data_IF_399436748434
#
_entry.id   IF_399436748434
#
_cell.length_a   1.000
_cell.length_b   1.000
_cell.length_c   1.000
_cell.angle_alpha   90.00
_cell.angle_beta   90.00
_cell.angle_gamma   90.00
#
_symmetry.space_group_name_H-M   'P 1'
#
loop_
_entity.id
_entity.type
_entity.pdbx_description
1 polymer ?
#
# COMPACT_ATOMS: atom_id res chain seq x y z
N UNK A 1 4.89 16.06 -9.31
CA UNK A 1 5.33 16.03 -10.43
C UNK A 1 6.39 15.51 -10.52
N UNK A 2 6.53 14.21 -11.46
CA UNK A 2 7.62 13.22 -12.07
C UNK A 2 8.86 13.95 -12.13
N UNK A 3 9.31 15.36 -11.92
CA UNK A 3 10.21 16.20 -12.18
C UNK A 3 10.37 16.90 -11.30
N UNK A 4 9.76 16.68 -10.10
CA UNK A 4 10.38 17.62 -8.35
C UNK A 4 9.37 18.46 -8.66
N UNK A 5 8.63 19.24 -9.85
CA UNK A 5 8.25 20.46 -9.69
C UNK A 5 6.73 20.21 -9.06
N UNK A 6 6.52 21.52 -8.05
CA UNK A 6 5.46 21.36 -7.78
C UNK A 6 4.17 21.64 -8.55
N UNK A 7 3.01 20.82 -8.78
CA UNK A 7 1.93 21.28 -9.55
C UNK A 7 0.64 22.07 -8.56
N UNK A 8 0.49 23.15 -9.03
CA UNK A 8 -1.02 23.86 -8.87
C UNK A 8 -1.83 23.41 -8.14
N UNK A 9 -1.28 22.96 -7.04
CA UNK A 9 -1.97 22.37 -5.72
C UNK A 9 -3.20 22.96 -5.61
N UNK A 10 -3.63 24.48 -5.36
CA UNK A 10 -4.80 24.84 -5.39
C UNK A 10 -5.98 24.43 -6.24
N UNK A 11 -5.05 24.44 -7.46
CA UNK A 11 -6.15 24.03 -9.06
C UNK A 11 -6.92 22.71 -8.62
N UNK A 12 -5.66 21.55 -8.58
CA UNK A 12 -6.10 20.04 -8.47
C UNK A 12 -6.96 19.83 -7.17
N UNK A 13 -6.96 21.22 -5.97
CA UNK A 13 -7.96 20.40 -5.05
C UNK A 13 -9.13 20.92 -5.18
N UNK A 14 -9.04 22.51 -6.19
CA UNK A 14 -10.42 22.99 -6.27
C UNK A 14 -10.91 22.32 -7.68
N UNK A 15 -10.66 21.29 -8.37
CA UNK A 15 -10.92 20.68 -9.44
C UNK A 15 -11.61 19.49 -8.65
N UNK A 16 -11.82 18.92 -7.34
CA UNK A 16 -12.01 17.98 -7.15
C UNK A 16 -10.98 16.98 -6.12
N UNK A 17 -9.65 17.03 -6.52
CA UNK A 17 -9.08 16.19 -5.64
C UNK A 17 -9.20 16.14 -4.44
N UNK A 18 -9.52 14.95 -3.65
CA UNK A 18 -9.71 15.06 -1.84
C UNK A 18 -8.16 15.23 -1.09
N UNK A 19 -7.45 14.58 -1.54
CA UNK A 19 -5.79 14.39 -0.63
C UNK A 19 -4.64 15.03 -1.86
N UNK A 20 -3.59 15.60 -1.49
CA UNK A 20 -2.28 15.67 -1.75
C UNK A 20 -1.46 14.03 -1.63
N UNK A 21 -0.39 13.60 -2.97
CA UNK A 21 0.53 12.28 -2.70
C UNK A 21 1.81 13.14 -2.45
N UNK A 22 2.50 13.64 -1.50
CA UNK A 22 3.98 13.84 -1.27
C UNK A 22 5.07 12.63 -1.06
N UNK A 23 6.21 12.83 -1.57
CA UNK A 23 6.99 11.86 -1.61
C UNK A 23 8.04 12.52 -0.42
N UNK A 24 8.51 12.08 0.50
CA UNK A 24 9.44 12.47 1.72
C UNK A 24 10.99 13.01 0.96
N UNK A 25 11.06 12.71 -0.16
CA UNK A 25 12.88 12.77 -0.62
C UNK A 25 12.58 14.16 -1.36
N UNK A 26 10.94 14.97 -1.45
CA UNK A 26 11.14 16.31 -1.97
C UNK A 26 12.03 17.37 -1.13
N UNK A 27 12.66 18.28 -1.92
CA UNK A 27 13.28 19.27 -1.40
C UNK A 27 12.38 20.02 -0.05
N UNK A 28 12.66 20.72 1.07
CA UNK A 28 12.26 21.33 1.83
C UNK A 28 11.38 22.24 1.62
N UNK A 29 11.73 23.27 0.51
CA UNK A 29 10.40 24.00 0.39
C UNK A 29 9.54 23.77 -0.42
N UNK A 30 9.48 22.69 -1.33
CA UNK A 30 8.59 21.90 -1.30
C UNK A 30 7.43 21.09 -0.62
N UNK A 31 7.89 20.66 0.71
CA UNK A 31 7.40 19.86 1.65
C UNK A 31 7.00 20.98 1.99
N UNK A 32 7.47 22.24 3.27
CA UNK A 32 6.75 23.34 3.38
C UNK A 32 5.57 23.68 2.54
N UNK A 33 5.81 24.09 1.34
CA UNK A 33 4.42 24.70 0.86
C UNK A 33 3.69 23.60 0.57
N UNK A 34 3.81 22.32 0.14
CA UNK A 34 2.56 21.81 0.35
C UNK A 34 1.94 21.37 1.41
N UNK A 35 2.66 21.36 2.57
CA UNK A 35 2.06 21.15 4.16
C UNK A 35 1.38 22.46 4.63
N UNK A 36 1.92 23.47 3.90
CA UNK A 36 1.09 24.97 4.05
C UNK A 36 -0.15 24.92 3.66
N UNK A 37 -0.42 24.16 2.20
CA UNK A 37 -1.89 24.49 1.23
C UNK A 37 -2.24 23.29 1.68
N UNK A 38 -2.13 22.45 2.59
CA UNK A 38 -2.41 21.14 2.82
C UNK A 38 -3.44 21.36 4.14
N UNK A 39 -2.53 22.45 5.06
CA UNK A 39 -3.31 23.02 6.02
C UNK A 39 -4.52 23.82 5.72
N UNK A 40 -4.20 24.85 4.85
CA UNK A 40 -5.29 25.82 4.62
C UNK A 40 -6.24 25.44 3.84
N UNK A 41 -6.39 24.04 3.01
CA UNK A 41 -7.42 23.41 2.34
C UNK A 41 -7.96 22.30 3.14
N UNK A 42 -7.84 22.20 4.52
CA UNK A 42 -8.29 20.96 5.10
C UNK A 42 -8.24 19.52 4.64
N UNK A 43 -7.08 19.41 3.79
CA UNK A 43 -6.62 17.90 2.81
C UNK A 43 -5.64 17.43 3.47
N UNK A 44 -5.80 16.24 3.34
CA UNK A 44 -4.89 15.32 3.76
C UNK A 44 -3.97 14.66 3.16
N UNK A 45 -2.66 14.31 3.77
CA UNK A 45 -1.76 14.31 2.95
C UNK A 45 -1.68 12.92 2.69
N UNK A 46 -1.39 12.00 1.60
CA UNK A 46 -0.34 10.84 1.60
C UNK A 46 1.23 11.35 1.84
N UNK A 47 2.08 10.37 2.20
CA UNK A 47 3.22 10.49 2.23
C UNK A 47 3.87 9.20 1.97
N UNK A 48 4.55 9.13 1.06
CA UNK A 48 5.48 7.83 1.17
C UNK A 48 6.74 8.09 1.20
N UNK A 49 7.56 7.29 2.76
CA UNK A 49 8.34 7.90 3.02
C UNK A 49 9.31 6.70 2.93
N UNK A 50 10.34 7.31 1.72
CA UNK A 50 11.22 6.95 1.43
C UNK A 50 12.17 7.87 0.63
N UNK A 51 13.82 7.53 1.21
CA UNK A 51 14.71 8.35 0.67
C UNK A 51 15.92 7.35 -0.25
N UNK A 52 15.93 7.51 -1.25
CA UNK A 52 16.64 6.33 -2.54
C UNK A 52 17.98 7.04 -2.37
N UNK A 53 18.41 8.22 -1.54
CA UNK A 53 19.95 8.12 -1.34
C UNK A 53 20.81 7.65 -0.46
N UNK A 54 19.84 6.97 0.30
CA UNK A 54 20.35 5.92 0.94
C UNK A 54 20.98 4.33 0.28
N UNK A 55 20.61 3.93 -0.83
CA UNK A 55 20.59 2.65 -1.04
C UNK A 55 21.36 2.52 -1.97
N UNK A 56 22.21 3.43 -2.68
CA UNK A 56 22.91 3.08 -4.28
C UNK A 56 21.70 2.58 -5.15
N UNK A 57 20.33 3.09 -5.51
CA UNK A 57 19.71 2.40 -6.27
C UNK A 57 19.27 1.21 -6.08
N UNK A 58 19.48 0.76 -4.97
CA UNK A 58 18.78 -0.75 -3.89
C UNK A 58 17.94 -1.33 -5.02
N UNK A 59 17.72 -2.62 -5.11
CA UNK A 59 16.63 -3.35 -5.45
C UNK A 59 15.50 -4.15 -5.16
N UNK A 60 15.88 -4.31 -3.96
CA UNK A 60 15.30 -5.31 -3.08
C UNK A 60 15.20 -5.21 -1.39
N UNK A 61 15.16 -5.78 -0.16
CA UNK A 61 15.78 -5.61 0.74
C UNK A 61 16.74 -5.81 1.34
N UNK A 62 17.71 -5.26 1.87
CA UNK A 62 19.09 -5.44 2.65
C UNK A 62 19.17 -6.63 3.34
N UNK A 63 19.64 -7.38 3.18
CA UNK A 63 19.56 -8.43 3.89
C UNK A 63 20.21 -9.40 3.49
N UNK A 64 20.56 -10.78 4.11
CA UNK A 64 21.25 -12.22 3.80
C UNK A 64 21.47 -12.51 2.25
N UNK A 65 19.62 -12.68 1.88
CA UNK A 65 19.31 -13.07 0.46
C UNK A 65 20.14 -11.54 -0.83
N UNK A 66 20.12 -11.10 -0.63
CA UNK A 66 20.35 -9.73 -1.44
C UNK A 66 22.29 -9.67 -1.72
N UNK A 67 22.96 -10.10 -0.23
CA UNK A 67 24.27 -10.44 -0.24
C UNK A 67 24.71 -11.89 -1.50
N UNK A 68 23.62 -12.60 -0.99
CA UNK A 68 23.58 -13.94 -1.99
C UNK A 68 23.69 -13.97 -3.26
N UNK A 69 22.60 -12.89 -3.76
CA UNK A 69 22.23 -12.61 -5.23
C UNK A 69 22.50 -11.65 -5.80
N UNK A 70 24.23 -11.31 -5.04
CA UNK A 70 24.83 -10.15 -5.59
C UNK A 70 24.17 -8.90 -6.09
N UNK A 71 22.91 -8.29 -5.28
CA UNK A 71 22.06 -7.51 -5.55
C UNK A 71 22.16 -6.44 -4.54
N UNK A 72 21.86 -5.10 -4.80
CA UNK A 72 21.92 -3.80 -4.28
C UNK A 72 20.58 -3.78 -2.95
N UNK A 73 20.87 -4.06 -2.07
CA UNK A 73 19.82 -3.68 -0.76
C UNK A 73 19.49 -2.26 -0.30
N UNK A 74 17.85 -2.55 -0.07
CA UNK A 74 17.12 -1.32 0.50
C UNK A 74 17.81 -1.30 1.78
N UNK A 75 17.99 0.17 2.07
CA UNK A 75 18.17 0.13 4.03
C UNK A 75 17.15 0.62 4.52
N UNK A 76 17.04 -0.25 5.83
CA UNK A 76 15.91 0.75 6.70
C UNK A 76 15.66 1.18 6.81
N UNK A 77 16.98 2.62 7.47
CA UNK A 77 16.98 3.63 7.61
C UNK A 77 16.77 4.83 6.45
N UNK A 78 16.22 4.47 5.23
CA UNK A 78 16.11 5.08 3.84
C UNK A 78 14.16 5.31 4.25
N UNK A 79 13.50 4.36 4.96
CA UNK A 79 12.14 4.13 5.51
C UNK A 79 11.81 5.33 6.86
N UNK A 80 12.49 5.01 7.81
CA UNK A 80 12.22 5.17 9.05
C UNK A 80 12.65 6.61 9.47
N UNK A 81 14.28 7.16 8.58
CA UNK A 81 14.67 8.44 8.93
C UNK A 81 13.59 9.58 7.77
N UNK A 82 12.94 9.02 6.72
CA UNK A 82 12.03 9.81 6.64
C UNK A 82 10.45 9.71 7.11
N UNK A 83 10.08 8.72 7.78
CA UNK A 83 8.82 8.77 8.61
C UNK A 83 9.29 9.35 9.89
N UNK A 84 10.42 9.47 10.49
CA UNK A 84 11.25 10.75 11.37
C UNK A 84 10.55 12.24 11.53
N UNK A 85 11.20 12.44 10.19
CA UNK A 85 11.17 13.63 9.36
C UNK A 85 9.62 14.46 8.53
N UNK A 86 8.61 13.16 8.45
CA UNK A 86 7.14 13.69 8.33
C UNK A 86 6.49 13.70 9.35
N UNK A 87 6.71 13.12 10.11
CA UNK A 87 6.40 13.46 11.85
C UNK A 87 6.08 14.55 12.25
N UNK A 88 7.63 15.01 11.95
CA UNK A 88 7.75 16.48 12.50
C UNK A 88 7.08 17.18 11.90
N UNK A 89 7.20 17.04 10.63
CA UNK A 89 6.15 18.14 9.49
C UNK A 89 5.05 18.33 9.98
N UNK A 90 4.59 17.02 9.84
CA UNK A 90 3.17 17.06 10.40
C UNK A 90 2.44 17.75 11.25
N UNK A 91 3.44 17.67 12.79
CA UNK A 91 2.99 18.36 13.80
C UNK A 91 2.79 19.30 14.07
N UNK A 92 4.05 19.96 13.24
CA UNK A 92 4.73 21.38 13.25
C UNK A 92 3.00 22.43 12.13
N UNK A 93 2.89 21.61 11.05
CA UNK A 93 1.99 21.98 10.27
C UNK A 93 0.51 21.91 10.52
N UNK A 94 0.66 20.73 11.25
CA UNK A 94 -1.28 20.33 11.91
C UNK A 94 -1.51 19.88 10.71
N UNK A 95 -0.85 18.95 10.09
CA UNK A 95 -1.13 17.97 8.89
C UNK A 95 -2.21 16.65 9.33
N UNK A 96 -3.39 16.86 8.54
CA UNK A 96 -3.86 15.22 8.33
C UNK A 96 -2.84 14.00 7.38
N UNK A 97 -1.50 13.47 8.04
CA UNK A 97 -1.05 12.91 7.10
C UNK A 97 -1.06 11.19 7.36
N UNK A 98 -1.21 10.79 6.27
CA UNK A 98 -1.22 8.67 5.98
C UNK A 98 0.19 8.24 6.06
N UNK A 99 0.85 7.76 6.95
CA UNK A 99 1.93 7.57 6.13
C UNK A 99 1.34 5.82 5.73
N UNK A 100 2.34 6.16 4.02
CA UNK A 100 1.71 5.14 3.20
C UNK A 100 2.86 4.45 2.90
N UNK A 101 2.01 2.73 2.19
CA UNK A 101 3.16 1.91 2.32
C UNK A 101 4.18 1.31 3.51
N UNK A 102 3.86 1.62 4.67
CA UNK A 102 5.04 0.87 5.37
C UNK A 102 5.18 -0.18 5.77
N UNK A 103 6.52 -0.66 5.41
CA UNK A 103 6.91 -2.01 4.85
C UNK A 103 7.62 -2.57 6.21
N UNK A 104 8.30 -1.72 7.68
CA UNK A 104 8.86 -1.91 8.51
C UNK A 104 8.13 -2.09 9.72
N UNK A 105 8.68 -3.16 10.69
CA UNK A 105 8.59 -3.23 11.89
C UNK A 105 9.21 -2.10 12.96
N UNK A 106 10.13 -1.43 12.22
CA UNK A 106 10.87 -0.15 13.22
C UNK A 106 10.25 1.09 12.91
N UNK A 107 9.44 1.26 11.69
CA UNK A 107 7.91 2.10 11.33
C UNK A 107 6.75 2.54 12.21
N UNK A 108 6.37 1.06 12.41
CA UNK A 108 5.72 0.94 13.07
C UNK A 108 5.91 1.49 14.66
N UNK A 109 7.24 1.24 15.22
CA UNK A 109 7.63 2.30 16.69
C UNK A 109 8.04 3.26 17.04
N UNK A 110 8.31 4.46 15.54
CA UNK A 110 8.05 5.52 15.13
C UNK A 110 6.48 6.38 14.83
N UNK A 111 5.48 5.99 15.01
CA UNK A 111 4.47 6.44 14.99
C UNK A 111 3.52 5.99 16.01
N UNK A 112 2.59 7.20 16.31
CA UNK A 112 1.59 6.70 17.91
C UNK A 112 0.55 6.51 16.91
N UNK A 113 -0.57 5.64 18.10
CA UNK A 113 -1.55 5.27 17.55
C UNK A 113 -2.46 6.02 16.71
N UNK A 114 -2.38 7.04 17.20
CA UNK A 114 -3.17 8.28 16.06
C UNK A 114 -2.99 8.66 15.03
N UNK A 115 -1.68 7.98 14.57
CA UNK A 115 -1.07 8.31 12.99
C UNK A 115 -1.83 7.28 12.21
N UNK A 116 -2.04 7.85 11.33
CA UNK A 116 -2.93 7.10 10.20
C UNK A 116 -1.49 6.66 9.38
N UNK A 117 -1.78 4.50 9.24
CA UNK A 117 -1.11 4.04 8.82
C UNK A 117 -1.53 3.05 7.85
N UNK A 118 -1.01 3.02 6.25
CA UNK A 118 -1.23 2.50 4.94
C UNK A 118 -0.29 0.95 4.83
N UNK A 119 -0.54 0.26 4.99
CA UNK A 119 0.33 -0.93 4.18
C UNK A 119 -0.32 -2.18 3.04
N UNK A 120 0.55 -2.91 2.47
CA UNK A 120 0.00 -3.64 1.70
C UNK A 120 -0.24 -4.90 1.97
N UNK A 121 -1.45 -5.57 0.89
CA UNK A 121 -1.65 -7.00 1.67
C UNK A 121 -0.54 -7.82 1.12
N UNK A 122 0.76 -7.45 0.20
CA UNK A 122 1.98 -8.34 0.04
C UNK A 122 2.74 -8.02 1.22
N UNK A 123 3.35 -7.27 1.95
CA UNK A 123 3.77 -7.15 3.04
C UNK A 123 3.70 -7.95 4.44
N UNK A 124 1.62 -8.12 3.97
CA UNK A 124 1.32 -8.96 4.99
C UNK A 124 1.56 -10.16 4.47
N UNK A 125 1.67 -10.99 3.66
CA UNK A 125 1.92 -12.69 3.32
C UNK A 125 3.30 -13.17 3.12
N UNK A 126 4.13 -11.71 2.05
CA UNK A 126 5.53 -12.29 1.35
C UNK A 126 6.63 -11.80 2.09
N UNK A 127 7.50 -12.59 2.91
CA UNK A 127 8.82 -11.97 2.85
C UNK A 127 9.77 -11.86 1.72
N UNK A 128 10.81 -10.81 2.05
CA UNK A 128 12.14 -11.35 1.05
C UNK A 128 12.67 -12.22 0.66
N UNK A 129 12.34 -13.26 1.26
CA UNK A 129 12.46 -14.88 0.25
C UNK A 129 11.85 -14.79 -1.07
N UNK A 130 10.91 -14.13 -1.36
CA UNK A 130 9.90 -14.42 -2.46
C UNK A 130 10.70 -13.84 -3.51
N UNK A 131 12.35 -13.15 -3.72
CA UNK A 131 12.86 -12.51 -4.24
C UNK A 131 14.15 -13.68 -5.17
N UNK A 132 14.16 -14.80 -4.33
CA UNK A 132 14.71 -15.86 -4.28
C UNK A 132 14.75 -16.70 -5.97
N UNK A 133 16.18 -17.22 -6.59
CA UNK A 133 15.89 -17.08 -7.90
C UNK A 133 15.65 -15.96 -8.86
N UNK A 134 15.90 -14.76 -8.51
CA UNK A 134 16.03 -13.71 -9.45
C UNK A 134 14.14 -13.26 -9.39
N UNK A 135 13.54 -13.43 -9.12
CA UNK A 135 11.79 -13.72 -9.19
C UNK A 135 11.41 -11.94 -9.30
N UNK A 136 11.70 -11.35 -10.50
CA UNK A 136 11.07 -10.66 -10.53
C UNK A 136 9.29 -10.03 -10.04
N UNK A 137 8.46 -10.71 -10.04
CA UNK A 137 7.41 -10.33 -10.03
C UNK A 137 7.27 -10.12 -8.37
N UNK A 138 7.99 -10.46 -7.35
CA UNK A 138 8.44 -10.05 -6.07
C UNK A 138 9.00 -8.64 -5.77
N UNK A 139 9.60 -8.31 -6.85
CA UNK A 139 10.55 -6.21 -7.09
C UNK A 139 9.38 -5.50 -7.04
N UNK A 140 9.26 -5.01 -5.34
CA UNK A 140 7.93 -4.08 -4.82
C UNK A 140 9.07 -2.88 -4.43
N UNK A 141 8.12 -2.06 -4.76
CA UNK A 141 8.20 -0.75 -3.83
C UNK A 141 6.77 0.02 -3.16
N UNK A 142 7.60 -0.38 -1.55
CA UNK A 142 8.58 -0.43 -0.48
C UNK A 142 8.75 -1.68 -1.20
N UNK A 143 10.19 -2.45 -0.72
CA UNK A 143 10.60 -3.59 -1.23
C UNK A 143 9.75 -4.58 -0.12
N UNK A 144 9.67 -6.03 -0.48
CA UNK A 144 9.78 -7.12 0.95
C UNK A 144 10.85 -6.92 1.69
N UNK A 145 10.36 -7.05 3.17
CA UNK A 145 11.60 -7.23 4.00
C UNK A 145 11.16 -8.33 4.29
N UNK A 146 11.93 -8.57 5.98
CA UNK A 146 12.31 -9.88 6.46
C UNK A 146 10.53 -10.30 7.25
N UNK A 147 10.42 -12.06 7.28
CA UNK A 147 10.00 -12.06 8.05
C UNK A 147 9.19 -11.98 9.76
N UNK A 148 9.87 -11.22 9.81
CA UNK A 148 9.95 -10.66 11.41
C UNK A 148 9.22 -9.27 11.30
N UNK A 149 9.67 -8.49 10.16
CA UNK A 149 8.32 -7.25 9.59
C UNK A 149 7.31 -7.60 9.01
N UNK A 150 7.17 -8.50 8.64
CA UNK A 150 5.84 -9.24 7.94
C UNK A 150 4.51 -9.84 9.28
N UNK A 151 5.40 -10.39 10.30
CA UNK A 151 4.69 -10.69 11.73
C UNK A 151 4.28 -9.52 12.37
N UNK A 152 4.97 -8.25 12.56
CA UNK A 152 5.04 -7.23 13.39
C UNK A 152 3.58 -6.41 12.67
N UNK A 153 3.95 -6.23 11.09
CA UNK A 153 3.15 -5.77 10.35
C UNK A 153 1.58 -6.42 10.37
N UNK A 154 1.61 -7.80 10.56
CA UNK A 154 0.17 -8.86 11.09
C UNK A 154 -0.32 -8.27 12.02
N UNK A 155 0.74 -8.26 13.00
CA UNK A 155 -0.12 -8.29 14.31
C UNK A 155 -0.95 -6.85 14.89
N UNK A 156 0.00 -5.90 14.29
CA UNK A 156 0.20 -4.76 14.28
C UNK A 156 -1.69 -4.17 13.36
N UNK A 157 -1.63 -4.76 12.43
CA UNK A 157 -3.26 -5.00 11.71
C UNK A 157 -4.27 -5.46 12.31
N UNK A 158 -4.26 -6.59 13.27
CA UNK A 158 -4.78 -7.40 13.61
C UNK A 158 -5.34 -6.63 15.37
N UNK A 159 -4.53 -5.93 15.76
CA UNK A 159 -4.44 -5.08 17.52
C UNK A 159 -4.91 -3.55 16.48
N UNK A 160 -5.33 -3.65 15.68
CA UNK A 160 -6.24 -2.21 15.00
C UNK A 160 -4.91 -1.30 14.83
N UNK A 161 -4.15 -1.58 14.76
CA UNK A 161 -3.11 0.11 14.77
C UNK A 161 -3.11 0.49 13.04
N UNK A 162 -3.26 -0.49 12.65
CA UNK A 162 -2.93 -0.22 10.79
C UNK A 162 -4.44 0.87 10.46
N UNK A 163 -4.78 1.80 9.82
CA UNK A 163 -5.75 2.09 9.59
C UNK A 163 -6.15 2.00 8.49
N UNK A 164 -5.48 1.44 7.29
CA UNK A 164 -5.59 1.17 6.03
C UNK A 164 -4.93 0.20 5.33
N UNK A 165 -5.59 -0.90 4.54
CA UNK A 165 -4.89 -1.83 3.77
C UNK A 165 -5.36 -1.91 1.95
N UNK A 166 -3.98 -1.89 1.53
CA UNK A 166 -4.20 -1.57 -0.07
C UNK A 166 -3.97 -3.11 -0.72
N UNK A 167 -4.31 -2.82 -2.27
CA UNK A 167 -3.66 -3.87 -3.19
C UNK A 167 -2.27 -3.36 -3.70
N UNK A 168 -1.35 -2.11 -3.61
CA UNK A 168 0.08 -2.00 -4.10
C UNK A 168 -0.17 -2.06 -5.41
N UNK A 169 -1.17 -2.04 -6.19
CA UNK A 169 -1.42 -2.31 -7.44
C UNK A 169 -0.36 -1.22 -8.13
N UNK A 170 0.21 -2.21 -8.94
CA UNK A 170 1.09 -0.71 -9.92
C UNK A 170 1.42 -1.99 -11.17
N UNK A 171 0.86 -2.10 -11.91
CA UNK A 171 0.82 -2.93 -13.18
C UNK A 171 1.89 -2.40 -14.24
N UNK A 172 2.80 -3.46 -14.35
CA UNK A 172 4.11 -3.23 -15.12
C UNK A 172 3.80 -4.11 -16.38
N UNK A 173 4.18 -3.93 -17.64
CA UNK A 173 4.16 -4.65 -18.74
C UNK A 173 5.12 -6.17 -18.65
N UNK A 174 4.73 -7.16 -19.34
CA UNK A 174 5.79 -8.17 -19.21
C UNK A 174 6.87 -7.46 -19.56
N UNK A 175 7.38 -6.89 -21.04
CA UNK A 175 8.56 -6.64 -21.07
C UNK A 175 9.26 -5.56 -19.73
N UNK A 176 9.03 -5.08 -19.37
CA UNK A 176 9.59 -4.75 -18.04
C UNK A 176 9.93 -5.32 -16.80
N UNK A 177 9.18 -6.66 -17.02
CA UNK A 177 9.11 -7.04 -15.72
C UNK A 177 10.40 -8.70 -15.85
N UNK A 178 9.83 -9.34 -17.48
CA UNK A 178 10.78 -10.09 -18.05
C UNK A 178 12.51 -9.41 -18.39
N UNK A 179 13.03 -9.09 -17.25
CA UNK A 179 14.35 -8.51 -17.56
C UNK A 179 15.43 -8.92 -15.85
N UNK A 180 16.56 -8.56 -16.53
CA UNK A 180 17.35 -8.83 -15.21
C UNK A 180 16.74 -8.55 -13.61
N UNK A 181 17.03 -9.01 -12.88
CA UNK A 181 16.89 -8.37 -11.26
C UNK A 181 16.84 -6.99 -11.12
N UNK A 182 18.06 -6.57 -11.40
CA UNK A 182 18.39 -4.77 -11.03
C UNK A 182 17.62 -4.42 -12.26
N UNK A 183 17.41 -3.96 -13.37
CA UNK A 183 16.94 -4.00 -14.60
C UNK A 183 15.35 -4.05 -14.70
N UNK A 184 14.91 -5.08 -14.07
CA UNK A 184 13.30 -5.44 -13.42
C UNK A 184 12.57 -3.77 -13.00
N UNK A 185 10.96 -3.43 -13.99
CA UNK A 185 10.54 -2.38 -13.06
C UNK A 185 10.16 -2.80 -11.57
N UNK A 186 9.89 -2.20 -11.18
CA UNK A 186 9.42 -2.01 -9.68
C UNK A 186 7.66 -2.12 -9.67
N UNK A 187 6.89 -3.00 -9.08
CA UNK A 187 5.85 -2.56 -9.35
C UNK A 187 4.85 -4.34 -9.39
N UNK A 188 3.48 -4.30 -9.22
CA UNK A 188 2.96 -5.65 -9.21
C UNK A 188 1.72 -5.55 -9.91
N UNK A 189 0.85 -6.57 -10.56
CA UNK A 189 -0.49 -6.51 -10.76
C UNK A 189 -1.41 -7.20 -9.68
N UNK A 190 -1.64 -6.46 -9.11
CA UNK A 190 -3.02 -7.23 -7.94
C UNK A 190 -3.99 -6.78 -7.48
N UNK A 191 -4.85 -6.13 -8.02
CA UNK A 191 -6.22 -5.58 -8.28
C UNK A 191 -7.62 -6.14 -8.16
N UNK A 192 -7.07 -7.30 -9.23
CA UNK A 192 -7.87 -8.45 -9.71
C UNK A 192 -8.14 -9.42 -8.48
N UNK A 193 -6.88 -10.01 -7.94
CA UNK A 193 -6.66 -10.76 -7.20
C UNK A 193 -6.60 -10.38 -5.31
N UNK A 194 -6.74 -9.06 -5.52
CA UNK A 194 -6.62 -8.27 -3.88
C UNK A 194 -7.57 -9.11 -2.46
N UNK A 195 -9.10 -9.54 -2.91
CA UNK A 195 -10.00 -9.51 -1.93
C UNK A 195 -9.85 -11.26 -2.07
N UNK A 196 -9.25 -11.77 -3.17
CA UNK A 196 -9.12 -13.34 -2.99
C UNK A 196 -7.70 -13.47 -1.88
N UNK A 197 -6.41 -12.65 -2.30
CA UNK A 197 -5.72 -12.77 -1.48
C UNK A 197 -5.86 -12.10 0.04
N UNK A 198 -7.10 -11.56 0.08
CA UNK A 198 -7.34 -10.72 1.58
C UNK A 198 -8.07 -12.46 2.07
N UNK A 199 -8.84 -12.87 1.55
CA UNK A 199 -9.52 -13.84 1.90
C UNK A 199 -8.66 -15.22 2.41
N UNK A 200 -7.85 -15.39 1.68
CA UNK A 200 -6.97 -16.85 1.63
C UNK A 200 -5.92 -16.41 2.60
N UNK A 201 -5.35 -15.23 3.15
CA UNK A 201 -4.45 -15.52 3.68
C UNK A 201 -4.50 -14.31 5.23
N UNK A 202 -6.32 -14.18 5.14
CA UNK A 202 -6.31 -13.57 6.35
C UNK A 202 -7.83 -13.94 6.84
N UNK A 203 -8.35 -14.31 6.01
CA UNK A 203 -10.23 -14.46 6.85
C UNK A 203 -10.03 -15.96 6.70
N UNK A 204 -9.46 -16.86 6.16
CA UNK A 204 -9.43 -18.46 5.87
C UNK A 204 -8.68 -18.97 6.67
N UNK A 205 -7.52 -18.06 7.14
CA UNK A 205 -6.43 -18.68 8.10
C UNK A 205 -6.83 -18.59 9.37
N UNK A 206 -8.37 -17.28 9.83
CA UNK A 206 -8.99 -17.18 10.68
C UNK A 206 -7.92 -16.00 11.70
N UNK A 207 -7.66 -15.04 11.12
CA UNK A 207 -6.32 -13.95 11.55
C UNK A 207 -7.50 -12.91 11.42
N UNK A 208 -8.07 -13.00 10.47
CA UNK A 208 -9.04 -11.74 10.62
C UNK A 208 -10.62 -12.41 10.33
N UNK A 209 -11.65 -11.42 10.44
CA UNK A 209 -13.00 -11.49 10.10
C UNK A 209 -13.57 -10.96 8.96
N UNK A 210 -14.70 -10.76 8.33
CA UNK A 210 -15.11 -10.42 7.19
C UNK A 210 -15.17 -8.75 7.56
N UNK A 211 -15.71 -8.82 8.73
CA UNK A 211 -15.75 -6.98 9.57
C UNK A 211 -14.56 -6.33 10.09
N UNK A 212 -13.45 -6.89 10.11
CA UNK A 212 -11.94 -6.61 10.50
C UNK A 212 -12.16 -5.97 9.22
N UNK A 213 -11.86 -6.96 8.71
CA UNK A 213 -11.27 -6.83 6.57
C UNK A 213 -11.80 -5.52 6.24
N UNK A 214 -13.68 -5.61 6.24
CA UNK A 214 -14.30 -4.07 5.62
C UNK A 214 -13.71 -2.64 6.25
N UNK A 215 -13.49 -3.08 7.47
CA UNK A 215 -13.16 -2.17 8.61
C UNK A 215 -11.98 -1.02 7.80
N UNK A 216 -11.00 -2.31 7.45
CA UNK A 216 -9.48 -1.40 6.95
C UNK A 216 -9.81 -1.41 5.15
N UNK A 217 -10.56 -2.00 4.57
CA UNK A 217 -10.73 -1.77 3.09
C UNK A 217 -11.92 -0.77 2.75
N UNK A 218 -12.97 -0.57 3.71
CA UNK A 218 -13.96 0.19 3.04
C UNK A 218 -14.31 1.38 3.85
N UNK A 219 -14.85 0.81 5.21
CA UNK A 219 -15.21 1.64 6.04
C UNK A 219 -14.42 2.95 6.25
N UNK A 220 -12.70 2.74 6.83
CA UNK A 220 -11.90 3.68 7.34
C UNK A 220 -12.02 4.78 5.97
N UNK A 221 -11.50 3.87 5.03
CA UNK A 221 -11.13 4.44 3.82
C UNK A 221 -12.16 5.50 2.95
N UNK A 222 -14.02 5.02 3.40
CA UNK A 222 -14.77 6.06 3.51
C UNK A 222 -14.75 7.15 3.97
N UNK A 223 -15.07 6.81 5.50
CA UNK A 223 -15.17 8.03 6.09
C UNK A 223 -13.99 9.05 6.20
N UNK A 224 -12.44 8.40 6.06
CA UNK A 224 -11.68 9.45 6.25
C UNK A 224 -11.51 10.53 4.98
N UNK A 225 -12.35 9.64 3.79
CA UNK A 225 -12.61 10.87 2.71
C UNK A 225 -13.80 11.51 2.31
N UNK A 226 -14.44 11.13 3.62
CA UNK A 226 -15.93 12.09 3.93
C UNK A 226 -17.15 11.16 2.47
N UNK A 227 -16.59 10.06 2.11
CA UNK A 227 -18.08 9.59 1.49
C UNK A 227 -18.66 8.62 1.77
N UNK A 228 -20.54 8.82 0.92
CA UNK A 228 -21.35 8.10 1.55
C UNK A 228 -21.69 6.59 1.42
N UNK A 229 -20.43 5.96 1.48
CA UNK A 229 -20.48 4.47 1.43
C UNK A 229 -19.59 3.85 2.55
N UNK A 230 -18.67 2.30 2.31
CA UNK A 230 -17.92 1.80 2.63
C UNK A 230 -18.81 1.25 3.80
N UNK A 231 -20.17 1.09 4.20
CA UNK A 231 -21.05 0.46 5.02
C UNK A 231 -22.85 0.02 4.44
N UNK A 232 -23.16 -1.15 4.40
CA UNK A 232 -23.98 -1.59 4.18
C UNK A 232 -25.43 -1.07 4.91
N UNK A 233 -25.77 0.16 4.81
CA UNK A 233 -26.72 0.69 5.72
C UNK A 233 -28.26 1.21 4.51
N UNK A 234 -29.04 1.52 5.45
CA UNK A 234 -30.63 2.11 4.71
C UNK A 234 -30.01 3.53 4.05
N UNK A 235 -30.06 4.06 2.75
CA UNK A 235 -29.83 5.38 2.57
C UNK A 235 -28.18 5.60 2.24
N UNK A 236 -27.47 4.57 2.05
CA UNK A 236 -26.01 4.73 1.58
C UNK A 236 -25.93 4.10 -0.09
N UNK A 237 -25.30 4.35 -0.48
CA UNK A 237 -24.93 4.06 -1.99
C UNK A 237 -24.75 2.55 -2.17
N UNK A 238 -25.45 1.56 -2.84
CA UNK A 238 -25.39 0.25 -2.81
C UNK A 238 -24.00 0.22 -3.76
N UNK A 239 -22.56 0.22 -3.39
CA UNK A 239 -21.22 -0.07 -3.90
C UNK A 239 -21.27 -1.36 -2.93
N UNK A 240 -21.60 -2.41 -3.49
CA UNK A 240 -21.52 -3.79 -3.04
C UNK A 240 -20.74 -5.05 -3.59
N UNK A 241 -19.87 -6.07 -3.21
CA UNK A 241 -19.28 -6.84 -3.88
C UNK A 241 -19.87 -8.63 -3.12
N UNK A 242 -20.46 -9.15 -4.10
CA UNK A 242 -21.04 -10.60 -4.01
C UNK A 242 -19.67 -11.39 -4.32
N UNK A 243 -19.08 -12.44 -3.16
CA UNK A 243 -18.44 -13.06 -3.07
C UNK A 243 -18.08 -14.79 -2.73
N UNK A 244 -17.94 -15.46 -3.71
CA UNK A 244 -18.03 -16.76 -3.04
C UNK A 244 -16.88 -17.25 -2.92
N UNK A 245 -16.90 -17.99 -1.45
CA UNK A 245 -15.66 -18.25 -0.78
C UNK A 245 -15.09 -19.34 -0.91
N UNK A 246 -15.74 -20.14 -1.73
CA UNK A 246 -15.38 -21.99 -2.25
C UNK A 246 -14.92 -22.02 -3.38
N UNK A 247 -15.18 -20.98 -4.16
CA UNK A 247 -14.48 -20.90 -5.28
C UNK A 247 -12.46 -20.93 -5.64
N UNK A 248 -11.72 -22.07 -5.97
CA UNK A 248 -10.60 -21.76 -5.84
C UNK A 248 -10.14 -20.73 -7.03
N UNK A 249 -9.37 -19.64 -7.01
CA UNK A 249 -8.83 -19.40 -8.73
C UNK A 249 -7.16 -19.46 -8.78
N UNK A 250 -6.89 -19.64 -10.28
CA UNK A 250 -5.54 -19.45 -10.42
C UNK A 250 -4.97 -18.16 -11.01
N UNK A 251 -3.74 -17.80 -9.96
CA UNK A 251 -2.96 -16.65 -10.27
C UNK A 251 -2.79 -17.00 -11.88
N UNK A 252 -2.16 -15.73 -12.66
CA UNK A 252 -1.46 -15.63 -13.65
C UNK A 252 -0.21 -16.15 -13.53
N UNK A 253 0.63 -16.49 -14.10
CA UNK A 253 1.83 -17.82 -14.05
C UNK A 253 3.06 -16.15 -13.74
N UNK A 254 2.69 -14.91 -14.59
CA UNK A 254 3.34 -13.83 -13.64
C UNK A 254 3.03 -13.23 -12.49
N UNK A 255 2.18 -13.57 -11.93
CA UNK A 255 1.63 -12.99 -10.39
C UNK A 255 3.11 -13.78 -9.57
N UNK A 256 2.86 -12.61 -8.59
CA UNK A 256 3.95 -13.30 -7.17
C UNK A 256 3.33 -14.56 -6.57
N UNK A 257 1.86 -14.65 -6.97
CA UNK A 257 1.03 -15.99 -6.21
C UNK A 257 0.73 -16.93 -7.40
N UNK A 258 1.75 -17.35 -7.98
CA UNK A 258 1.49 -17.88 -9.17
C UNK A 258 1.63 -19.58 -8.27
N UNK A 259 1.86 -20.13 -7.87
CA UNK A 259 2.29 -21.37 -7.17
C UNK A 259 1.53 -21.18 -5.74
N UNK A 260 0.83 -20.37 -5.22
CA UNK A 260 -0.50 -20.10 -4.26
C UNK A 260 -1.82 -20.67 -4.75
N UNK A 261 -2.36 -21.73 -3.86
CA UNK A 261 -3.68 -21.68 -3.64
C UNK A 261 -4.49 -20.29 -3.43
N UNK A 262 -4.96 -19.93 -4.41
CA UNK A 262 -6.14 -18.98 -3.96
C UNK A 262 -7.41 -18.94 -4.19
N UNK A 263 -8.07 -18.64 -2.91
CA UNK A 263 -9.51 -19.04 -2.83
C UNK A 263 -10.40 -18.01 -2.67
N UNK A 264 -11.81 -17.82 -3.48
CA UNK A 264 -12.73 -17.00 -3.62
C UNK A 264 -12.63 -16.13 -4.67
N UNK A 265 -14.29 -15.60 -5.24
CA UNK A 265 -13.90 -14.98 -6.23
C UNK A 265 -15.18 -14.09 -6.01
N UNK A 266 -15.10 -13.00 -7.36
CA UNK A 266 -16.07 -12.02 -7.14
C UNK A 266 -17.30 -12.55 -8.13
N UNK A 267 -18.53 -12.55 -7.35
CA UNK A 267 -19.85 -13.47 -8.71
C UNK A 267 -20.23 -12.07 -8.84
N UNK A 268 -20.46 -10.90 -8.85
CA UNK A 268 -21.25 -9.86 -8.97
C UNK A 268 -20.42 -8.38 -8.06
N UNK A 269 -20.48 -7.09 -9.01
CA UNK A 269 -19.80 -6.39 -8.56
C UNK A 269 -21.00 -5.17 -9.12
N UNK A 270 -21.60 -4.63 -7.92
CA UNK A 270 -22.54 -3.44 -7.86
C UNK A 270 -21.79 -1.90 -7.62
N UNK A 271 -22.14 -1.31 -8.77
CA UNK A 271 -21.52 0.14 -8.29
C UNK A 271 -22.54 0.81 -8.80
N UNK A 272 -23.14 1.97 -7.49
CA UNK A 272 -24.39 2.60 -7.38
C UNK A 272 -25.43 2.02 -8.02
N UNK A 273 -26.02 0.94 -7.26
CA UNK A 273 -26.76 0.14 -7.58
C UNK A 273 -27.18 -0.83 -9.11
N UNK A 274 -25.98 -0.34 -9.33
CA UNK A 274 -25.74 -1.51 -10.94
C UNK A 274 -24.95 -2.38 -10.81
N UNK A 275 -25.16 -3.66 -11.36
CA UNK A 275 -24.15 -4.87 -11.76
C UNK A 275 -23.26 -4.38 -12.44
N UNK A 276 -21.40 -4.09 -12.85
CA UNK A 276 -21.29 -3.75 -13.73
C UNK A 276 -20.27 -5.24 -14.11
N UNK A 277 -20.62 -6.49 -13.83
CA UNK A 277 -19.97 -7.80 -13.92
C UNK A 277 -20.71 -8.35 -15.14
N UNK A 278 -21.84 -7.85 -15.45
CA UNK A 278 -23.12 -8.46 -16.78
C UNK A 278 -22.36 -8.12 -17.90
N UNK A 279 -22.16 -8.11 -18.89
CA UNK A 279 -22.05 -7.80 -19.67
C UNK A 279 -23.52 -8.19 -20.90
#
# INVERSE_FOLDING_TARGET
>A
DTNGKLKNLATLLNKGACALELDSSLDANTLKVSSQYAFMKDSPIFVRCYDKDFDDNGVMNDCEMSFELGLIGMSKIAETSQIAKMKELAKFYKNKVIFDLLSLKDSLVLLDEKDLKLVSIHHLIKDDSACEDFNTAAKLMPPLRSKEDVLALREALKEGKISFLTSLHSAKSISLKDLAFDEAAFGIHSVCEFISLCYTFLIKEGFLNWQELCRFTSKNPSEFLGLNSGVIEVGKEANLVLFDENEEIVAPKSSLYSEDKLFGKIKMHIIKGKNILEK
#
